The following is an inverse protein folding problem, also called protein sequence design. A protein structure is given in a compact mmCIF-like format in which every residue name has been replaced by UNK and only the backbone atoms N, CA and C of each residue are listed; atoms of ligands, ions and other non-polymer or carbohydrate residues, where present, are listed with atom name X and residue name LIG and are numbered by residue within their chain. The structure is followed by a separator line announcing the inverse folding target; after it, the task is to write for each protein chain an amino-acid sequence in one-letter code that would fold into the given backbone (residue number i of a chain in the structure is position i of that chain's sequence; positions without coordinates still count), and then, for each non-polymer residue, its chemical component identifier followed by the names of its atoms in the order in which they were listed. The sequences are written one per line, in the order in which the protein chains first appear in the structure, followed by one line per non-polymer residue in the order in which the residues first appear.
data_IF_352539979266
#
_entry.id   IF_352539979266
#
_cell.length_a   1.000
_cell.length_b   1.000
_cell.length_c   1.000
_cell.angle_alpha   90.00
_cell.angle_beta   90.00
_cell.angle_gamma   90.00
#
_symmetry.space_group_name_H-M   'P 1'
#
loop_
_entity.id
_entity.type
_entity.pdbx_description
1 polymer ?
#
# COMPACT_ATOMS: atom_id res chain seq x y z
N UNK A 1 8.42 10.20 -5.83
CA UNK A 1 7.72 8.93 -5.75
C UNK A 1 7.24 8.79 -7.49
N UNK A 2 6.39 10.24 -7.73
CA UNK A 2 5.86 10.14 -9.71
C UNK A 2 6.83 9.47 -10.17
N UNK A 3 7.90 10.44 -10.22
CA UNK A 3 9.09 10.60 -11.34
C UNK A 3 9.73 9.31 -11.27
N UNK A 4 10.17 8.92 -9.93
CA UNK A 4 10.48 7.45 -10.59
C UNK A 4 9.62 6.49 -11.32
N UNK A 5 8.71 6.32 -11.32
CA UNK A 5 7.58 5.36 -11.79
C UNK A 5 7.63 6.08 -13.37
N UNK A 6 7.57 7.79 -13.28
CA UNK A 6 7.43 7.84 -14.64
C UNK A 6 8.92 7.96 -16.12
N UNK A 7 10.02 7.47 -15.04
CA UNK A 7 11.36 7.17 -16.23
C UNK A 7 11.49 5.93 -15.92
N UNK A 8 11.24 4.73 -15.11
CA UNK A 8 11.25 3.39 -14.88
C UNK A 8 10.25 2.48 -15.77
N UNK A 9 8.78 2.77 -15.16
CA UNK A 9 7.69 2.63 -15.09
C UNK A 9 6.61 3.06 -15.85
N UNK A 10 6.96 3.73 -16.76
CA UNK A 10 5.89 4.80 -17.54
C UNK A 10 4.63 3.87 -17.65
N UNK A 11 4.30 2.92 -17.98
CA UNK A 11 3.40 2.33 -18.57
C UNK A 11 2.67 1.92 -17.07
N UNK A 12 2.93 2.04 -16.13
CA UNK A 12 2.36 1.82 -14.68
C UNK A 12 1.46 3.14 -13.97
N UNK A 13 2.12 3.95 -14.80
CA UNK A 13 1.53 6.03 -14.53
C UNK A 13 0.16 5.82 -15.44
N UNK A 14 0.97 5.47 -16.97
CA UNK A 14 -0.56 5.54 -17.96
C UNK A 14 -1.84 4.14 -17.35
N UNK A 15 -1.20 3.69 -16.68
CA UNK A 15 -2.47 2.42 -16.45
C UNK A 15 -3.01 2.65 -14.99
N UNK A 16 -2.31 3.15 -14.37
CA UNK A 16 -3.17 3.64 -12.98
C UNK A 16 -4.00 4.62 -12.65
N UNK A 17 -3.41 5.50 -13.78
CA UNK A 17 -4.63 6.78 -13.63
C UNK A 17 -6.19 6.83 -14.15
N UNK A 18 -6.24 5.68 -15.09
CA UNK A 18 -7.32 5.35 -15.38
C UNK A 18 -8.34 4.39 -14.43
N UNK A 19 -7.66 4.15 -13.62
CA UNK A 19 -8.04 3.26 -12.85
C UNK A 19 -8.85 3.85 -11.53
N UNK A 20 -7.83 4.59 -11.03
CA UNK A 20 -7.91 5.30 -10.23
C UNK A 20 -8.95 6.79 -10.50
N UNK A 21 -9.04 6.87 -11.79
CA UNK A 21 -10.26 8.11 -12.63
C UNK A 21 -9.21 9.60 -12.32
N UNK A 22 -7.92 9.80 -11.81
CA UNK A 22 -7.21 10.39 -11.44
C UNK A 22 -5.71 10.37 -11.14
N UNK A 23 -4.72 11.18 -11.11
CA UNK A 23 -3.48 10.77 -10.72
C UNK A 23 -3.76 10.86 -9.10
N UNK A 24 -3.30 9.50 -8.86
CA UNK A 24 -2.74 9.43 -7.24
C UNK A 24 -2.13 9.99 -6.83
N UNK A 25 -0.38 10.21 -7.67
CA UNK A 25 0.78 10.74 -6.79
C UNK A 25 0.33 12.45 -6.71
N UNK A 26 -0.44 12.49 -7.10
CA UNK A 26 -0.89 14.34 -6.81
C UNK A 26 -1.27 14.54 -5.72
N UNK A 27 -2.26 13.25 -5.21
CA UNK A 27 -3.04 13.47 -3.89
C UNK A 27 -2.58 12.29 -3.07
N UNK A 28 -1.30 12.25 -3.05
CA UNK A 28 -0.78 10.49 -2.06
C UNK A 28 -1.02 10.61 -0.63
N UNK A 29 -0.93 12.04 -0.01
CA UNK A 29 -1.56 12.12 1.06
C UNK A 29 -2.84 12.46 1.91
N UNK A 30 -3.55 12.20 1.08
CA UNK A 30 -4.90 12.75 1.25
C UNK A 30 -5.96 11.57 2.00
N UNK A 31 -5.58 10.42 1.13
CA UNK A 31 -6.21 8.98 1.76
C UNK A 31 -5.80 7.94 0.89
N UNK A 32 -6.34 6.58 1.72
CA UNK A 32 -5.70 5.17 1.25
C UNK A 32 -6.00 4.94 -0.25
N UNK A 33 -6.85 5.59 -0.71
CA UNK A 33 -7.64 5.54 -2.12
C UNK A 33 -6.33 5.90 -3.19
N UNK A 34 -5.53 7.14 -2.56
CA UNK A 34 -4.51 7.60 -3.20
C UNK A 34 -3.09 6.93 -3.21
N UNK A 35 -3.05 6.84 -1.97
CA UNK A 35 -1.65 6.52 -0.80
C UNK A 35 -1.33 5.29 -2.01
N UNK A 36 -2.17 4.19 -1.66
CA UNK A 36 -2.29 2.16 -1.57
C UNK A 36 -1.86 2.50 -3.41
N UNK A 37 -2.51 2.64 -4.24
CA UNK A 37 -2.03 2.96 -5.92
C UNK A 37 -0.84 2.81 -6.35
N UNK A 38 -0.86 4.47 -5.55
CA UNK A 38 1.02 5.51 -5.98
C UNK A 38 1.90 4.62 -5.22
N UNK A 39 1.84 3.98 -3.50
CA UNK A 39 2.96 3.22 -2.93
C UNK A 39 3.15 2.05 -3.97
N UNK A 40 2.42 1.18 -4.59
CA UNK A 40 2.64 -0.01 -5.35
C UNK A 40 3.07 -0.04 -6.47
N UNK A 41 2.53 1.11 -7.22
CA UNK A 41 4.12 1.27 -8.17
C UNK A 41 4.91 2.09 -8.40
N UNK A 42 5.12 2.94 -7.24
CA UNK A 42 6.54 3.41 -6.84
C UNK A 42 7.44 2.42 -6.50
N UNK A 43 6.96 0.80 -5.39
CA UNK A 43 7.72 0.16 -5.22
C UNK A 43 8.25 -1.16 -6.13
N UNK A 44 7.03 -1.27 -7.13
CA UNK A 44 7.66 -1.80 -8.12
C UNK A 44 8.41 -1.10 -9.55
N UNK A 45 8.05 0.00 -9.55
CA UNK A 45 9.29 0.90 -10.27
C UNK A 45 10.69 0.67 -9.81
N UNK A 46 10.84 0.37 -8.02
CA UNK A 46 11.91 0.56 -7.42
C UNK A 46 12.37 -1.12 -7.22
N UNK A 47 11.47 -1.97 -7.65
CA UNK A 47 12.47 -3.21 -7.59
C UNK A 47 12.58 -3.38 -9.01
N UNK A 48 11.90 -2.92 -9.79
CA UNK A 48 12.27 -3.19 -11.83
C UNK A 48 14.08 -2.78 -11.57
N UNK A 49 14.41 -1.10 -11.28
CA UNK A 49 15.63 -0.77 -10.91
C UNK A 49 16.67 -1.76 -10.03
N UNK A 50 16.28 -2.27 -9.36
CA UNK A 50 17.08 -3.41 -8.84
C UNK A 50 16.95 -4.72 -9.27
N UNK A 51 16.33 -4.68 -10.09
CA UNK A 51 16.40 -6.14 -10.86
C UNK A 51 17.58 -6.53 -11.42
N UNK A 52 18.34 -7.76 -11.35
CA UNK A 52 19.32 -7.75 -12.33
C UNK A 52 20.89 -7.35 -11.03
N UNK A 53 20.41 -6.89 -10.45
CA UNK A 53 21.14 -6.82 -9.41
C UNK A 53 21.78 -7.20 -7.80
N UNK A 54 20.17 -7.72 -8.00
CA UNK A 54 19.89 -8.62 -6.65
C UNK A 54 19.59 -10.31 -6.86
N UNK A 55 19.84 -10.94 -6.72
CA UNK A 55 19.70 -12.42 -6.50
C UNK A 55 18.54 -12.38 -5.44
N UNK A 56 16.79 -12.38 -5.12
CA UNK A 56 16.17 -12.47 -3.92
C UNK A 56 15.69 -13.65 -3.97
N UNK A 57 16.33 -14.87 -2.57
CA UNK A 57 15.48 -15.99 -2.63
C UNK A 57 13.48 -15.73 -2.51
N UNK A 58 13.60 -14.84 -1.54
CA UNK A 58 12.25 -14.42 -1.11
C UNK A 58 12.09 -12.98 -0.95
N UNK A 59 10.68 -12.85 -1.10
CA UNK A 59 10.45 -11.84 -1.25
C UNK A 59 9.12 -11.79 0.17
N UNK A 60 8.97 -10.71 1.08
CA UNK A 60 7.76 -10.13 1.29
C UNK A 60 7.62 -8.83 1.79
N UNK A 61 6.14 -8.20 2.40
CA UNK A 61 5.91 -7.20 2.49
C UNK A 61 4.44 -7.12 3.54
N UNK A 62 4.30 -5.75 3.96
CA UNK A 62 3.69 -5.46 5.48
C UNK A 62 2.66 -4.90 4.68
N UNK A 63 1.42 -5.37 5.03
CA UNK A 63 -0.21 -4.59 4.81
C UNK A 63 -0.14 -4.86 2.83
N UNK A 64 0.03 -3.38 2.63
CA UNK A 64 -0.21 -3.02 1.08
C UNK A 64 0.99 -3.35 0.47
N UNK A 65 1.92 -4.03 1.08
CA UNK A 65 3.54 -4.49 1.00
C UNK A 65 3.61 -6.02 0.20
N UNK A 66 2.13 -6.57 0.82
CA UNK A 66 2.60 -8.16 0.18
C UNK A 66 1.77 -8.26 -0.93
N UNK A 67 0.91 -7.08 -1.30
CA UNK A 67 0.31 -7.34 -2.62
C UNK A 67 1.77 -7.10 -3.86
N UNK A 68 2.09 -6.12 -3.07
CA UNK A 68 3.47 -5.44 -4.25
C UNK A 68 4.51 -6.71 -4.26
N UNK A 69 4.72 -7.04 -3.14
CA UNK A 69 5.97 -8.98 -2.82
C UNK A 69 5.46 -9.84 -3.78
N UNK A 70 3.73 -10.18 -3.48
CA UNK A 70 3.27 -11.17 -4.71
C UNK A 70 3.58 -10.68 -6.15
N UNK A 71 3.14 -9.59 -6.21
CA UNK A 71 3.42 -9.02 -7.58
C UNK A 71 5.38 -9.40 -8.16
N UNK A 72 6.08 -9.08 -7.24
CA UNK A 72 7.31 -9.25 -7.48
C UNK A 72 7.92 -10.71 -7.72
N UNK A 73 7.36 -10.88 -6.58
CA UNK A 73 7.85 -12.54 -6.95
C UNK A 73 7.09 -13.17 -8.17
N UNK A 74 6.12 -12.74 -8.75
CA UNK A 74 5.29 -13.69 -9.72
C UNK A 74 4.10 -14.52 -9.39
N UNK A 75 3.88 -14.56 -8.39
CA UNK A 75 2.78 -14.82 -7.91
C UNK A 75 1.85 -14.34 -8.05
N UNK A 76 1.54 -12.86 -8.56
CA UNK A 76 0.70 -12.81 -8.99
C UNK A 76 0.68 -11.30 -9.87
N UNK A 77 0.04 -11.74 -10.86
CA UNK A 77 -0.17 -10.94 -12.21
C UNK A 77 0.04 -9.51 -11.64
N UNK A 78 0.63 -8.68 -12.11
CA UNK A 78 0.72 -7.00 -12.80
C UNK A 78 -0.41 -6.23 -12.46
N UNK A 79 -1.37 -6.71 -13.42
CA UNK A 79 -2.31 -6.09 -13.79
C UNK A 79 -3.51 -6.34 -13.15
N UNK A 80 -3.85 -7.29 -12.77
CA UNK A 80 -4.65 -7.94 -11.80
C UNK A 80 -4.32 -7.30 -10.22
N UNK A 81 -2.89 -7.43 -9.82
CA UNK A 81 -2.42 -6.63 -8.97
C UNK A 81 -2.44 -5.17 -8.47
N UNK A 82 -2.72 -4.73 -9.50
CA UNK A 82 -2.93 -3.38 -10.05
C UNK A 82 -4.39 -2.79 -9.27
N UNK A 83 -5.29 -3.20 -10.15
CA UNK A 83 -6.91 -3.47 -9.98
C UNK A 83 -6.94 -3.65 -8.49
N UNK A 84 -6.71 -4.78 -8.06
CA UNK A 84 -7.07 -5.33 -6.50
C UNK A 84 -6.05 -3.77 -5.55
N UNK A 85 -4.93 -3.27 -5.96
CA UNK A 85 -4.62 -2.08 -4.61
C UNK A 85 -5.28 -1.31 -4.90
N UNK A 86 -5.73 -0.64 -6.21
CA UNK A 86 -7.04 0.06 -6.39
C UNK A 86 -8.55 0.15 -5.73
N UNK A 87 -9.15 -1.40 -5.92
CA UNK A 87 -9.86 -1.65 -5.46
C UNK A 87 -9.71 -1.82 -3.95
N UNK A 88 -8.75 -2.31 -3.36
CA UNK A 88 -8.19 -1.91 -1.74
C UNK A 88 -8.23 -0.89 -0.98
N UNK A 89 -7.60 0.42 -1.93
CA UNK A 89 -7.65 1.54 -1.62
C UNK A 89 -8.81 2.19 -1.55
N UNK A 90 -9.47 2.41 -2.50
CA UNK A 90 -11.10 2.86 -2.19
C UNK A 90 -12.03 1.85 -1.01
N UNK A 91 -11.73 0.92 -1.28
CA UNK A 91 -12.88 0.37 0.04
C UNK A 91 -12.55 0.73 1.27
N UNK A 92 -11.28 0.72 1.81
CA UNK A 92 -10.61 1.35 2.85
C UNK A 92 -11.02 3.04 2.90
N UNK A 93 -10.55 3.27 2.24
CA UNK A 93 -11.06 4.75 2.55
C UNK A 93 -12.35 5.50 2.71
N UNK A 94 -13.65 4.19 2.00
CA UNK A 94 -15.05 4.49 2.07
C UNK A 94 -14.95 3.64 3.84
N UNK A 95 -14.38 2.83 3.96
CA UNK A 95 -14.80 2.11 5.47
C UNK A 95 -14.18 3.10 6.22
N UNK A 96 -13.08 3.68 6.17
CA UNK A 96 -12.89 4.69 7.03
C UNK A 96 -13.23 5.67 7.71
N UNK A 97 -13.59 6.56 6.87
CA UNK A 97 -15.18 7.24 6.55
C UNK A 97 -16.49 6.86 7.10
N UNK A 98 -16.98 5.64 6.85
CA UNK A 98 -18.53 5.19 7.18
C UNK A 98 -17.93 5.24 8.72
N UNK A 99 -16.70 4.43 9.10
CA UNK A 99 -16.29 4.55 10.54
C UNK A 99 -16.59 5.48 11.70
N UNK A 100 -17.00 6.97 10.63
CA UNK A 100 -16.55 8.13 11.81
C UNK A 100 -15.00 8.26 11.75
N UNK A 101 -14.25 8.09 11.10
CA UNK A 101 -12.42 8.27 11.04
C UNK A 101 -11.73 6.98 11.83
N UNK A 102 -10.97 6.61 11.43
CA UNK A 102 -10.08 5.75 12.32
C UNK A 102 -8.86 6.11 12.11
N UNK A 103 -7.68 6.36 13.23
CA UNK A 103 -6.49 6.43 13.12
C UNK A 103 -5.90 5.16 14.27
N UNK A 104 -4.21 5.01 13.22
CA UNK A 104 -3.44 4.05 14.21
C UNK A 104 -2.36 4.75 15.03
N UNK A 105 -2.31 3.95 16.37
CA UNK A 105 -1.76 4.36 17.24
C UNK A 105 -0.67 3.51 17.71
N UNK A 106 0.95 3.40 17.32
CA UNK A 106 1.86 2.33 17.67
C UNK A 106 2.30 3.05 19.33
N UNK A 107 2.45 1.64 19.53
CA UNK A 107 2.90 1.52 21.42
C UNK A 107 4.35 1.23 21.53
N UNK A 108 5.00 2.00 21.58
CA UNK A 108 6.87 2.28 21.78
C UNK A 108 7.11 1.14 23.52
N UNK A 109 8.01 0.22 23.57
CA UNK A 109 7.98 -0.42 24.73
C UNK A 109 7.17 -0.93 25.51
N UNK A 110 5.56 -1.13 25.03
CA UNK A 110 4.61 -1.92 25.75
C UNK A 110 4.75 -3.14 25.82
N UNK A 111 4.66 -3.53 26.26
CA UNK A 111 4.00 -5.45 25.93
C UNK A 111 2.71 -5.80 25.76
N UNK A 112 2.41 -6.82 25.03
CA UNK A 112 1.31 -7.10 24.67
C UNK A 112 0.00 -7.43 25.86
N UNK A 113 0.65 -7.42 26.87
CA UNK A 113 -0.28 -7.31 28.64
C UNK A 113 -0.89 -5.68 27.91
N UNK A 114 -0.14 -5.27 28.67
CA UNK A 114 -0.32 -3.73 28.79
C UNK A 114 -1.04 -2.90 27.52
N UNK A 115 -0.58 -3.47 26.06
CA UNK A 115 -1.44 -3.00 24.89
C UNK A 115 -2.86 -3.31 24.93
N UNK A 116 -3.25 -4.88 25.44
CA UNK A 116 -4.54 -5.09 25.83
C UNK A 116 -5.30 -3.75 26.31
N UNK A 117 -4.69 -4.28 27.90
CA UNK A 117 -5.19 -3.10 28.95
C UNK A 117 -5.48 -1.58 28.15
N UNK A 118 -4.53 -1.13 27.90
CA UNK A 118 -4.97 0.02 27.22
C UNK A 118 -6.09 -0.13 26.01
N UNK A 119 -6.27 -1.08 25.37
CA UNK A 119 -7.10 -1.18 24.15
C UNK A 119 -8.58 -1.42 24.59
N UNK A 120 -8.71 -2.11 26.22
CA UNK A 120 -9.64 -2.48 26.04
C UNK A 120 -10.23 -0.87 27.58
N UNK A 121 -9.14 -0.16 28.08
CA UNK A 121 -9.25 0.99 28.73
C UNK A 121 -10.48 1.86 27.47
N UNK A 122 -10.05 1.96 26.27
CA UNK A 122 -10.11 3.38 25.39
C UNK A 122 -10.57 2.91 24.39
N UNK A 123 -11.79 1.68 24.37
CA UNK A 123 -12.76 0.99 23.00
C UNK A 123 -11.84 0.94 22.13
N UNK A 124 -10.90 0.70 21.98
CA UNK A 124 -9.63 0.77 20.30
C UNK A 124 -9.53 -0.45 20.62
N UNK A 125 -9.43 -0.96 19.48
CA UNK A 125 -9.12 -2.09 18.80
C UNK A 125 -7.64 -2.41 18.99
N UNK A 126 -7.10 -3.89 18.73
CA UNK A 126 -5.60 -4.53 18.31
C UNK A 126 -5.57 -5.05 17.33
N UNK A 127 -4.86 -4.30 16.73
CA UNK A 127 -4.47 -5.16 15.13
C UNK A 127 -3.16 -5.58 15.58
#
# INVERSE_FOLDING_TARGET
MRELVASVRPDLLQAVIPLVGEDPFARVDESTRFAQPAIFCASLAGWERARGQIDAGAFAGHSLGELTALVAAGALDERDGLRLVVLRGLLMSISGEDAGGGTMLTLLGATPAQAAAIAARHGVSLA
#
